data_IF_793210391632
#
_entry.id   IF_793210391632
#
_cell.length_a   1.000
_cell.length_b   1.000
_cell.length_c   1.000
_cell.angle_alpha   90.00
_cell.angle_beta   90.00
_cell.angle_gamma   90.00
#
_symmetry.space_group_name_H-M   'P 1'
#
loop_
_entity.id
_entity.type
_entity.pdbx_description
1 polymer ?
#
# COMPACT_ATOMS: atom_id res chain seq x y z
N UNK A 1 -3.13 3.68 -12.81
CA UNK A 1 -3.34 4.31 -11.47
C UNK A 1 -1.64 4.52 -11.21
N UNK A 2 -1.94 5.67 -10.97
CA UNK A 2 -0.13 5.78 -10.47
C UNK A 2 0.30 6.12 -8.93
N UNK A 3 -0.24 4.85 -8.76
CA UNK A 3 -0.16 4.62 -6.74
C UNK A 3 -0.14 3.18 -7.01
N UNK A 4 0.46 2.85 -5.85
CA UNK A 4 0.92 1.50 -5.08
C UNK A 4 0.63 1.91 -3.81
N UNK A 5 -0.27 0.68 -3.10
CA UNK A 5 0.26 0.13 -1.96
C UNK A 5 0.97 -0.67 -1.13
N UNK A 6 1.42 -0.63 -0.32
CA UNK A 6 2.24 -1.71 0.42
C UNK A 6 2.14 -1.80 1.65
N UNK A 7 1.31 -3.11 2.11
CA UNK A 7 1.48 -3.12 3.62
C UNK A 7 2.16 -4.28 4.08
N UNK A 8 2.96 -3.73 5.23
CA UNK A 8 4.04 -3.90 6.59
C UNK A 8 3.71 -4.42 7.68
N UNK A 9 2.89 -5.84 8.05
CA UNK A 9 2.81 -6.45 8.80
C UNK A 9 3.79 -6.42 10.22
N UNK A 10 3.67 -6.41 11.45
CA UNK A 10 4.82 -6.11 12.63
C UNK A 10 6.25 -5.53 12.14
N UNK A 11 6.06 -4.85 11.09
CA UNK A 11 7.25 -4.02 10.65
C UNK A 11 8.13 -2.64 11.91
N UNK A 12 9.03 -2.94 12.00
CA UNK A 12 9.67 -2.17 13.08
C UNK A 12 10.08 -0.49 12.15
N UNK A 13 10.04 0.25 12.55
CA UNK A 13 10.24 1.53 12.18
C UNK A 13 11.88 1.51 11.49
N UNK A 14 13.12 0.90 11.58
CA UNK A 14 14.21 0.63 10.62
C UNK A 14 14.11 0.30 9.55
N UNK A 15 13.48 -0.86 9.70
CA UNK A 15 13.31 -1.76 8.46
C UNK A 15 12.58 -1.31 7.27
N UNK A 16 11.69 -0.13 8.42
CA UNK A 16 10.79 0.25 7.06
C UNK A 16 11.28 1.40 6.61
N UNK A 17 12.18 2.46 7.23
CA UNK A 17 12.75 3.23 6.29
C UNK A 17 14.00 2.87 5.61
N UNK A 18 14.41 2.02 5.93
CA UNK A 18 15.64 1.17 4.70
C UNK A 18 14.49 0.72 3.54
N UNK A 19 13.79 -0.23 3.73
CA UNK A 19 12.71 -0.55 2.73
C UNK A 19 12.20 0.73 1.66
N UNK A 20 11.90 1.85 2.16
CA UNK A 20 11.99 3.01 1.89
C UNK A 20 12.81 3.53 0.83
N UNK A 21 14.30 3.55 1.23
CA UNK A 21 15.07 4.09 0.26
C UNK A 21 15.81 2.78 -0.67
N UNK A 22 15.77 1.94 -0.20
CA UNK A 22 15.88 0.41 -1.75
C UNK A 22 14.34 0.94 -2.51
N UNK A 23 13.80 1.08 -2.20
CA UNK A 23 12.31 1.63 -3.61
C UNK A 23 12.67 2.66 -3.94
N UNK A 24 12.71 3.54 -3.65
CA UNK A 24 13.22 4.88 -3.75
C UNK A 24 14.19 5.06 -4.76
N UNK A 25 15.67 4.17 -4.44
CA UNK A 25 16.79 4.16 -5.41
C UNK A 25 16.14 3.44 -6.53
N UNK A 26 15.90 2.33 -6.54
CA UNK A 26 15.40 1.00 -7.50
C UNK A 26 14.29 1.55 -8.60
N UNK A 27 13.08 1.92 -8.09
CA UNK A 27 12.10 2.26 -9.01
C UNK A 27 11.86 4.00 -9.34
N UNK A 28 12.90 4.62 -8.81
CA UNK A 28 13.47 5.88 -9.64
C UNK A 28 13.25 6.19 -10.97
N UNK A 29 14.35 5.42 -11.64
CA UNK A 29 14.12 5.19 -12.98
C UNK A 29 12.71 4.89 -13.74
N UNK A 30 12.38 4.37 -13.13
CA UNK A 30 10.75 3.86 -13.89
C UNK A 30 9.67 4.91 -13.50
N UNK A 31 10.30 5.79 -12.76
CA UNK A 31 8.85 7.14 -12.44
C UNK A 31 8.51 6.82 -11.13
N UNK A 32 8.90 6.67 -10.27
CA UNK A 32 9.12 7.00 -9.16
C UNK A 32 9.24 7.70 -8.05
N UNK A 33 8.69 8.61 -8.07
CA UNK A 33 8.25 10.40 -7.84
C UNK A 33 8.85 10.31 -6.32
N UNK A 34 7.71 9.55 -5.30
CA UNK A 34 7.60 10.10 -3.80
C UNK A 34 7.66 8.42 -3.24
N UNK A 35 7.38 8.13 -1.84
CA UNK A 35 7.11 7.33 -0.86
C UNK A 35 6.90 7.59 0.50
N UNK A 36 5.72 8.18 0.64
CA UNK A 36 4.90 8.04 1.67
C UNK A 36 4.71 6.76 2.94
N UNK A 37 4.85 6.88 3.78
CA UNK A 37 5.23 5.93 4.86
C UNK A 37 4.05 6.50 6.09
N UNK A 38 2.90 5.44 6.57
CA UNK A 38 2.15 5.65 7.03
C UNK A 38 2.13 4.45 8.73
N UNK A 39 1.58 5.23 9.49
CA UNK A 39 1.81 4.20 11.11
C UNK A 39 0.65 3.20 10.84
N UNK A 40 0.55 2.16 10.66
CA UNK A 40 -1.00 1.69 11.12
C UNK A 40 -0.91 1.15 12.76
N UNK A 41 -2.47 0.51 12.79
CA UNK A 41 -1.95 -0.31 14.18
C UNK A 41 -1.40 -1.15 13.99
N UNK A 42 -1.14 -2.09 12.71
CA UNK A 42 -0.64 -3.23 13.48
C UNK A 42 1.13 -3.24 12.43
N UNK A 43 1.62 -1.93 12.24
CA UNK A 43 2.89 -1.95 11.50
C UNK A 43 2.79 -0.42 10.66
N UNK A 44 3.08 -0.73 9.48
CA UNK A 44 3.16 0.42 8.42
C UNK A 44 2.43 0.16 7.32
N UNK A 45 2.27 1.21 6.47
CA UNK A 45 1.41 1.50 4.73
C UNK A 45 2.52 2.34 4.06
N UNK A 46 2.85 1.78 3.26
CA UNK A 46 3.65 2.78 2.16
C UNK A 46 3.06 2.93 0.94
N UNK A 47 3.08 4.31 0.29
CA UNK A 47 1.93 4.10 -0.51
C UNK A 47 3.22 4.97 -2.16
N UNK A 48 3.60 4.44 -2.59
CA UNK A 48 4.30 4.38 -3.79
C UNK A 48 3.64 5.49 -4.80
N UNK A 49 3.97 6.09 -5.44
CA UNK A 49 3.26 7.38 -6.08
C UNK A 49 4.52 7.94 -7.48
N UNK A 50 4.05 7.44 -8.25
CA UNK A 50 4.23 7.12 -9.88
C UNK A 50 4.10 8.27 -10.94
N UNK A 51 4.82 9.11 -11.51
CA UNK A 51 4.38 10.07 -12.41
C UNK A 51 4.08 9.15 -13.93
N UNK A 52 3.88 8.28 -13.82
CA UNK A 52 3.44 7.33 -14.96
C UNK A 52 1.76 6.56 -14.32
N UNK A 53 1.39 5.82 -15.25
CA UNK A 53 0.46 5.07 -14.71
C UNK A 53 1.20 3.25 -14.38
N UNK A 54 0.45 2.83 -13.87
CA UNK A 54 1.64 1.21 -13.78
C UNK A 54 0.04 0.21 -14.29
N UNK A 55 0.01 -0.72 -14.24
CA UNK A 55 -0.82 -1.77 -14.89
C UNK A 55 -1.01 -2.88 -14.03
N UNK A 56 -1.98 -3.05 -13.62
CA UNK A 56 -2.51 -4.27 -12.63
C UNK A 56 -1.45 -5.15 -12.37
N UNK A 57 -0.74 -5.98 -13.25
CA UNK A 57 0.15 -6.48 -13.17
C UNK A 57 1.50 -6.49 -12.61
N UNK A 58 2.10 -5.12 -13.04
CA UNK A 58 3.35 -4.39 -12.80
C UNK A 58 3.20 -4.03 -11.20
N UNK A 59 1.85 -3.55 -10.81
CA UNK A 59 1.42 -3.48 -9.58
C UNK A 59 1.53 -4.75 -8.70
N UNK A 60 1.22 -5.76 -8.60
CA UNK A 60 1.38 -6.98 -8.19
C UNK A 60 2.79 -7.37 -7.93
N UNK A 61 3.18 -7.20 -9.03
CA UNK A 61 4.90 -7.47 -9.01
C UNK A 61 5.87 -6.62 -8.38
N UNK A 62 5.50 -5.37 -8.31
CA UNK A 62 6.20 -4.14 -7.75
C UNK A 62 5.60 -4.86 -5.36
N UNK A 63 4.38 -5.13 -5.54
CA UNK A 63 4.17 -5.59 -4.18
C UNK A 63 4.12 -7.02 -4.19
N UNK A 64 4.49 -7.95 -4.53
CA UNK A 64 5.68 -9.00 -4.25
C UNK A 64 6.27 -8.95 -3.93
N UNK A 65 7.77 -7.80 -4.54
CA UNK A 65 8.89 -7.56 -4.73
C UNK A 65 9.07 -7.22 -3.72
N UNK A 66 8.61 -6.24 -3.05
CA UNK A 66 8.81 -5.35 -1.80
C UNK A 66 7.95 -5.93 -0.82
N UNK A 67 7.44 -7.03 -0.57
CA UNK A 67 6.62 -7.94 0.78
C UNK A 67 5.74 -7.51 1.21
N UNK A 68 4.12 -6.91 0.46
CA UNK A 68 3.39 -6.67 0.57
C UNK A 68 2.65 -8.02 1.62
N UNK A 69 1.43 -7.66 2.39
CA UNK A 69 1.18 -8.46 3.22
C UNK A 69 0.27 -9.50 1.84
N UNK A 70 1.00 -11.18 2.21
CA UNK A 70 0.10 -12.21 1.55
C UNK A 70 -1.61 -12.41 1.25
N UNK A 71 -2.00 -12.24 2.06
CA UNK A 71 -3.54 -12.50 1.93
C UNK A 71 -3.63 -10.95 1.54
N UNK A 72 -3.25 -10.01 1.29
CA UNK A 72 -3.64 -8.83 0.75
C UNK A 72 -3.23 -8.58 -0.77
N UNK A 73 -2.62 -9.76 -1.03
CA UNK A 73 -2.21 -10.00 -2.28
C UNK A 73 -2.68 -11.24 -3.09
N UNK A 74 -3.57 -11.96 -2.58
CA UNK A 74 -4.50 -13.15 -2.76
C UNK A 74 -5.45 -12.59 -2.89
N UNK A 75 -6.17 -11.85 -2.16
CA UNK A 75 -7.79 -11.19 -2.37
C UNK A 75 -7.46 -10.38 -3.62
N UNK A 76 -6.19 -9.45 -3.75
CA UNK A 76 -6.62 -8.41 -4.46
C UNK A 76 -6.14 -9.30 -6.25
N UNK A 77 -5.49 -10.43 -6.37
CA UNK A 77 -5.09 -11.08 -7.35
C UNK A 77 -6.75 -12.13 -7.94
N UNK A 78 -7.34 -12.75 -6.82
CA UNK A 78 -8.83 -13.19 -7.35
C UNK A 78 -9.95 -12.09 -7.85
N UNK A 79 -9.67 -10.98 -7.12
CA UNK A 79 -10.55 -9.97 -7.63
C UNK A 79 -10.41 -9.42 -8.70
N UNK A 80 -9.03 -9.17 -9.10
CA UNK A 80 -8.82 -8.31 -10.77
C UNK A 80 -9.10 -9.95 -11.42
N UNK A 81 -8.87 -10.62 -11.52
CA UNK A 81 -9.30 -12.18 -12.17
C UNK A 81 -10.67 -12.03 -12.12
N UNK A 82 -11.44 -11.47 -11.34
CA UNK A 82 -13.31 -11.45 -11.71
C UNK A 82 -13.97 -10.76 -11.94
N UNK A 83 -13.27 -9.26 -12.17
CA UNK A 83 -13.98 -7.54 -12.36
C UNK A 83 -12.62 -7.06 -13.03
N UNK A 84 -11.66 -7.31 -13.57
CA UNK A 84 -10.74 -6.68 -13.86
C UNK A 84 -9.93 -5.46 -13.63
N UNK A 85 -10.78 -4.93 -12.83
CA UNK A 85 -10.18 -3.78 -12.07
C UNK A 85 -10.44 -3.49 -10.44
N UNK A 86 -10.31 -2.08 -9.90
CA UNK A 86 -10.88 -2.11 -8.29
C UNK A 86 -9.85 -3.30 -7.66
N UNK A 87 -8.98 -3.86 -8.19
CA UNK A 87 -8.53 -4.97 -7.14
C UNK A 87 -7.47 -4.37 -6.35
N UNK A 88 -6.83 -3.22 -5.74
CA UNK A 88 -6.21 -2.60 -5.09
C UNK A 88 -7.65 -1.78 -3.59
N UNK A 89 -7.54 -2.94 -2.95
CA UNK A 89 -8.57 -2.54 -1.73
C UNK A 89 -7.94 -2.34 -0.42
N UNK A 90 -8.41 -1.43 0.17
CA UNK A 90 -8.43 -1.30 1.71
C UNK A 90 -9.40 -2.57 2.32
N UNK A 91 -8.14 -3.06 3.02
CA UNK A 91 -8.88 -4.52 3.93
C UNK A 91 -9.71 -3.54 4.47
N UNK A 92 -11.16 -3.63 4.87
CA UNK A 92 -12.02 -3.88 6.14
C UNK A 92 -11.65 -4.50 7.34
N UNK A 93 -11.24 -5.87 7.06
CA UNK A 93 -10.96 -6.74 8.25
C UNK A 93 -9.34 -7.07 7.70
N UNK A 94 -8.40 -7.41 8.63
CA UNK A 94 -7.28 -7.84 8.73
C UNK A 94 -6.74 -8.83 9.77
N UNK A 95 -6.66 -10.08 9.66
CA UNK A 95 -6.31 -11.17 10.98
C UNK A 95 -7.59 -10.83 12.06
N UNK A 96 -8.82 -11.31 11.78
CA UNK A 96 -10.10 -10.87 12.04
C UNK A 96 -10.24 -9.44 12.92
N UNK A 97 -9.63 -8.26 12.44
CA UNK A 97 -9.78 -6.98 13.44
C UNK A 97 -10.37 -6.39 12.34
N UNK A 98 -11.92 -5.63 12.53
CA UNK A 98 -11.92 -4.52 11.60
C UNK A 98 -10.70 -3.54 11.34
N UNK A 99 -10.37 -3.26 10.14
CA UNK A 99 -9.89 -2.07 10.20
C UNK A 99 -10.63 -0.81 10.44
N UNK A 100 -10.66 0.12 11.27
CA UNK A 100 -11.46 1.48 11.76
C UNK A 100 -10.81 2.21 10.24
N UNK A 101 -11.79 2.41 9.04
CA UNK A 101 -12.09 3.71 8.04
C UNK A 101 -12.01 5.07 8.72
N UNK A 102 -10.40 5.87 8.79
CA UNK A 102 -10.39 7.01 9.02
C UNK A 102 -10.67 7.71 8.04
N UNK A 103 -12.04 7.57 7.64
CA UNK A 103 -12.26 9.08 6.65
C UNK A 103 -13.28 10.23 6.69
N UNK A 104 -13.37 9.98 8.68
CA UNK A 104 -14.61 11.26 9.07
C UNK A 104 -13.69 12.10 10.14
N UNK A 105 -12.71 12.08 10.88
CA UNK A 105 -12.18 12.12 12.57
C UNK A 105 -11.05 13.58 11.94
N UNK A 106 -10.88 14.13 10.35
CA UNK A 106 -9.93 14.96 10.19
C UNK A 106 -10.91 15.77 10.05
N UNK A 107 -12.28 15.83 9.85
CA UNK A 107 -13.29 17.19 9.56
C UNK A 107 -13.83 17.12 10.82
N UNK A 108 -13.87 16.43 12.35
CA UNK A 108 -14.84 17.42 12.82
C UNK A 108 -13.67 17.02 14.10
N UNK A 109 -12.59 17.39 13.94
CA UNK A 109 -11.82 18.15 14.52
C UNK A 109 -11.13 19.81 14.51
N UNK A 110 -11.61 19.75 13.30
CA UNK A 110 -11.48 21.66 12.83
C UNK A 110 -12.87 22.23 12.89
N UNK A 111 -13.79 21.69 13.85
CA UNK A 111 -15.15 22.60 13.90
C UNK A 111 -15.20 23.17 15.60
N UNK A 112 -13.97 22.96 16.62
CA UNK A 112 -13.77 23.54 17.65
C UNK A 112 -12.81 24.67 18.14
#
# INVERSE_FOLDING_TARGET
>A
MNRIGIDLDYANPPSVIELKRKILKEQKQNGLTQVLVFQTRHGYHLELIYDRDISAEENFQIREQYGDCKKRMEYSKKRYELIGGGYDILFQMKEGVWRRRVWDEIESQNQK
#
